data_IF_352227059840
#
_entry.id   IF_352227059840
#
_cell.length_a   1.000
_cell.length_b   1.000
_cell.length_c   1.000
_cell.angle_alpha   90.00
_cell.angle_beta   90.00
_cell.angle_gamma   90.00
#
_symmetry.space_group_name_H-M   'P 1'
#
loop_
_entity.id
_entity.type
_entity.pdbx_description
1 polymer ?
#
# COMPACT_ATOMS: atom_id res chain seq x y z
N UNK A 1 -12.32 -36.81 9.24
CA UNK A 1 -12.74 -37.28 10.29
C UNK A 1 -12.23 -36.88 11.93
N UNK A 2 -12.30 -36.33 12.66
CA UNK A 2 -12.47 -36.13 14.07
C UNK A 2 -13.91 -35.48 14.72
N UNK A 3 -14.17 -36.12 15.40
CA UNK A 3 -15.14 -36.10 16.34
C UNK A 3 -15.22 -35.83 17.60
N UNK A 4 -15.99 -34.34 18.27
CA UNK A 4 -15.17 -33.87 18.81
C UNK A 4 -16.65 -33.97 20.33
N UNK A 5 -16.68 -34.66 21.41
CA UNK A 5 -17.50 -35.13 22.60
C UNK A 5 -18.20 -34.02 23.21
N UNK A 6 -19.61 -34.06 23.48
CA UNK A 6 -20.63 -33.36 24.35
C UNK A 6 -20.28 -33.65 25.84
N UNK A 7 -19.57 -32.58 26.92
CA UNK A 7 -20.07 -33.12 28.13
C UNK A 7 -21.37 -32.95 28.55
N UNK A 8 -21.91 -33.76 29.19
CA UNK A 8 -23.16 -33.47 29.93
C UNK A 8 -22.89 -32.92 31.31
N UNK A 9 -23.74 -32.07 31.42
CA UNK A 9 -24.06 -31.90 33.17
C UNK A 9 -25.26 -32.28 33.58
N UNK A 10 -25.29 -33.34 34.81
CA UNK A 10 -26.82 -33.80 35.21
C UNK A 10 -26.93 -33.65 36.56
N UNK A 11 -27.52 -33.01 37.36
CA UNK A 11 -28.08 -33.21 38.56
C UNK A 11 -29.66 -32.54 38.72
N UNK A 12 -30.71 -33.04 39.35
CA UNK A 12 -30.55 -34.28 39.96
C UNK A 12 -32.60 -34.92 39.54
N UNK A 13 -32.39 -35.77 40.76
CA UNK A 13 -33.46 -36.70 41.04
C UNK A 13 -34.96 -36.64 41.56
N UNK A 14 -35.91 -37.42 40.91
CA UNK A 14 -37.64 -37.60 40.91
C UNK A 14 -37.84 -38.86 40.63
N UNK A 15 -38.57 -39.94 41.65
CA UNK A 15 -38.74 -40.74 41.32
C UNK A 15 -40.23 -41.00 41.39
N UNK A 16 -40.73 -42.10 40.38
CA UNK A 16 -41.94 -42.72 40.23
C UNK A 16 -43.02 -42.13 39.72
N UNK A 17 -43.88 -42.67 38.95
CA UNK A 17 -45.55 -42.74 38.25
C UNK A 17 -45.21 -43.21 36.64
N UNK A 18 -45.95 -44.92 37.03
CA UNK A 18 -45.67 -45.31 35.55
C UNK A 18 -46.67 -45.14 34.97
N UNK A 19 -46.78 -43.83 34.29
CA UNK A 19 -47.62 -43.77 33.09
C UNK A 19 -47.37 -43.42 31.65
N UNK A 20 -47.69 -44.47 30.56
CA UNK A 20 -47.07 -43.75 29.26
C UNK A 20 -46.95 -42.68 28.39
N UNK A 21 -45.59 -41.82 28.92
CA UNK A 21 -45.82 -40.40 28.29
C UNK A 21 -44.92 -41.13 27.38
N UNK A 22 -45.16 -41.20 25.93
CA UNK A 22 -43.67 -41.23 24.82
C UNK A 22 -43.06 -40.20 25.07
N UNK A 23 -41.65 -40.08 25.05
CA UNK A 23 -41.19 -38.88 24.88
C UNK A 23 -41.09 -38.40 23.49
N UNK A 24 -41.64 -37.62 23.12
CA UNK A 24 -41.52 -36.55 22.05
C UNK A 24 -40.03 -36.33 21.97
N UNK A 25 -39.18 -36.69 20.98
CA UNK A 25 -38.02 -36.49 20.25
C UNK A 25 -38.45 -35.11 19.79
N UNK A 26 -37.83 -33.85 20.58
CA UNK A 26 -37.79 -32.39 20.33
C UNK A 26 -36.57 -32.99 19.33
N UNK A 27 -36.57 -33.06 17.67
CA UNK A 27 -35.45 -32.39 17.03
C UNK A 27 -35.64 -31.09 17.42
N UNK A 28 -34.19 -30.36 17.64
CA UNK A 28 -33.81 -29.02 17.04
C UNK A 28 -33.49 -28.54 15.98
N UNK A 29 -34.93 -28.26 15.39
CA UNK A 29 -34.67 -27.78 13.73
C UNK A 29 -33.06 -27.01 13.41
N UNK A 30 -32.23 -26.99 12.46
CA UNK A 30 -30.80 -26.35 12.69
C UNK A 30 -31.57 -25.01 11.90
N UNK A 31 -31.36 -23.69 12.53
CA UNK A 31 -31.64 -22.55 12.44
C UNK A 31 -30.31 -21.77 11.89
N UNK A 32 -30.32 -22.14 9.94
CA UNK A 32 -29.65 -21.46 9.16
C UNK A 32 -30.05 -19.80 9.23
N UNK A 33 -29.04 -19.46 9.99
CA UNK A 33 -28.67 -17.48 9.65
C UNK A 33 -27.82 -17.40 8.44
N UNK A 34 -28.28 -16.25 7.70
CA UNK A 34 -27.31 -16.05 6.64
C UNK A 34 -27.18 -14.41 6.74
N UNK A 35 -25.15 -14.27 6.62
CA UNK A 35 -25.29 -12.73 6.80
C UNK A 35 -24.63 -12.51 5.69
N UNK A 36 -24.58 -10.86 5.11
CA UNK A 36 -24.03 -10.27 3.65
C UNK A 36 -23.62 -9.26 4.22
N UNK A 37 -22.54 -9.06 3.42
CA UNK A 37 -21.47 -7.70 3.59
C UNK A 37 -21.72 -7.02 2.28
N UNK A 38 -22.01 -5.70 1.97
CA UNK A 38 -21.58 -4.78 1.30
C UNK A 38 -20.56 -4.15 1.10
N UNK A 39 -19.54 -4.34 0.09
CA UNK A 39 -18.45 -2.93 0.05
C UNK A 39 -18.26 -1.99 -0.73
N UNK A 40 -17.94 -0.67 -0.52
CA UNK A 40 -18.42 0.43 -1.77
C UNK A 40 -16.89 0.43 -1.94
N UNK A 41 -16.22 1.22 -3.10
CA UNK A 41 -15.18 1.36 -3.57
C UNK A 41 -14.51 2.88 -2.35
N UNK A 42 -13.07 2.35 -2.21
CA UNK A 42 -12.69 3.79 -1.56
C UNK A 42 -11.96 4.48 -2.62
N UNK A 43 -12.31 6.27 -3.08
CA UNK A 43 -12.21 7.27 -3.73
C UNK A 43 -10.85 7.64 -3.03
N UNK A 44 -10.63 7.80 -2.11
CA UNK A 44 -10.02 8.67 -1.35
C UNK A 44 -7.89 8.40 -1.62
N UNK A 45 -7.81 9.56 -2.26
CA UNK A 45 -5.95 9.72 -1.99
C UNK A 45 -5.65 8.94 -0.81
N UNK A 46 -4.74 7.70 -0.99
CA UNK A 46 -3.88 7.36 -0.30
C UNK A 46 -2.46 8.22 0.09
N UNK A 47 -1.85 8.36 1.72
CA UNK A 47 -0.85 9.06 1.60
C UNK A 47 0.57 8.05 1.32
N UNK A 48 1.73 8.83 1.25
CA UNK A 48 2.94 7.95 0.66
C UNK A 48 3.39 7.18 2.41
N UNK A 49 3.75 6.24 1.92
CA UNK A 49 4.31 5.61 3.19
C UNK A 49 5.98 5.30 3.13
N UNK A 50 6.46 4.97 4.13
CA UNK A 50 8.08 4.21 4.37
C UNK A 50 7.86 3.35 3.25
N UNK A 51 9.11 3.43 2.35
CA UNK A 51 9.15 1.79 1.20
C UNK A 51 9.42 0.54 1.98
N UNK A 52 10.41 1.16 3.14
CA UNK A 52 10.88 0.33 3.55
C UNK A 52 10.66 -0.68 4.78
N UNK A 53 9.15 0.27 5.32
CA UNK A 53 8.40 -0.77 6.37
C UNK A 53 7.05 0.32 6.07
N UNK A 54 6.57 -0.81 5.73
CA UNK A 54 4.93 0.10 5.35
C UNK A 54 3.97 -0.05 6.55
N UNK A 55 4.34 -0.42 7.08
CA UNK A 55 3.82 -0.98 8.93
C UNK A 55 4.27 0.44 9.87
N UNK A 56 4.84 0.96 9.93
CA UNK A 56 5.55 2.28 9.96
C UNK A 56 4.41 3.27 10.66
N UNK A 57 4.09 3.29 11.90
CA UNK A 57 2.70 4.53 12.00
C UNK A 57 3.45 6.03 12.14
N UNK A 58 4.97 6.13 11.78
CA UNK A 58 5.11 7.38 12.03
C UNK A 58 6.72 7.83 11.05
N UNK A 59 6.31 7.46 9.45
CA UNK A 59 6.85 7.15 8.55
C UNK A 59 7.83 8.66 8.20
N UNK A 60 7.33 9.66 8.33
CA UNK A 60 7.63 10.93 7.95
C UNK A 60 7.29 11.56 6.72
N UNK A 61 7.26 11.92 6.18
CA UNK A 61 6.55 12.88 4.74
C UNK A 61 7.39 13.00 3.98
N UNK A 62 7.70 12.41 2.66
CA UNK A 62 8.58 12.18 1.58
C UNK A 62 8.97 13.94 1.24
N UNK A 63 10.14 14.17 1.04
CA UNK A 63 10.09 16.12 1.06
C UNK A 63 10.14 16.26 -1.18
N UNK A 64 9.92 17.26 -0.76
CA UNK A 64 10.47 17.60 -2.83
C UNK A 64 11.33 18.63 -3.04
N UNK A 65 12.50 18.43 -3.61
CA UNK A 65 13.36 19.56 -3.31
C UNK A 65 13.19 20.41 -4.46
N UNK A 66 12.79 19.94 -5.55
CA UNK A 66 12.25 20.55 -6.37
C UNK A 66 11.00 21.69 -6.38
N UNK A 67 10.36 21.44 -5.56
CA UNK A 67 9.22 22.24 -5.37
C UNK A 67 9.31 23.40 -4.21
N UNK A 68 8.99 24.56 -4.33
CA UNK A 68 9.23 25.75 -2.97
C UNK A 68 8.39 25.21 -1.85
N UNK A 69 9.04 24.96 -0.86
CA UNK A 69 8.32 24.90 0.57
C UNK A 69 8.42 23.18 0.46
N UNK A 70 9.45 22.44 -0.14
CA UNK A 70 9.01 20.64 -0.13
C UNK A 70 8.22 20.19 0.00
N UNK A 71 6.81 20.39 -0.43
CA UNK A 71 5.49 19.77 -0.76
C UNK A 71 5.90 18.75 -2.30
N UNK A 72 5.48 17.96 -1.93
CA UNK A 72 5.33 16.33 -2.76
C UNK A 72 4.53 16.46 -3.66
N UNK A 73 4.31 16.89 -5.03
CA UNK A 73 3.04 16.25 -5.95
C UNK A 73 2.15 15.40 -5.20
N UNK A 74 0.68 15.84 -5.09
CA UNK A 74 0.12 14.98 -4.44
C UNK A 74 -0.06 13.31 -5.45
N UNK A 75 -0.64 12.48 -5.37
CA UNK A 75 -0.55 10.78 -5.28
C UNK A 75 -1.91 11.58 -6.45
N UNK A 76 -2.43 10.23 -6.98
CA UNK A 76 -3.31 10.35 -7.92
C UNK A 76 -4.44 9.64 -6.60
N UNK A 77 -5.43 10.23 -7.03
CA UNK A 77 -7.21 9.66 -6.16
C UNK A 77 -7.48 8.16 -6.93
N UNK A 78 -8.73 8.02 -5.93
CA UNK A 78 -8.99 6.52 -6.35
C UNK A 78 -8.78 5.33 -6.39
N UNK A 79 -9.38 4.00 -6.54
CA UNK A 79 -9.30 2.71 -6.15
C UNK A 79 -7.92 1.96 -6.91
N UNK A 80 -7.42 2.79 -8.01
CA UNK A 80 -6.31 2.40 -8.40
C UNK A 80 -5.16 3.62 -8.51
N UNK A 81 -4.09 3.70 -7.37
CA UNK A 81 -3.58 5.05 -7.72
C UNK A 81 -2.13 5.12 -7.50
N UNK A 82 -1.43 6.29 -8.22
CA UNK A 82 -0.14 6.36 -7.69
C UNK A 82 0.24 7.17 -6.20
N UNK A 83 0.71 6.52 -5.55
CA UNK A 83 0.37 8.02 -4.29
C UNK A 83 1.62 8.49 -4.30
N UNK A 84 2.58 8.49 -4.87
CA UNK A 84 3.99 8.70 -4.76
C UNK A 84 5.19 8.17 -6.05
N UNK A 85 5.83 9.15 -6.54
CA UNK A 85 6.79 8.77 -6.93
C UNK A 85 7.59 10.05 -6.91
N UNK A 86 9.30 9.58 -6.37
CA UNK A 86 10.33 10.63 -6.29
C UNK A 86 10.84 11.03 -7.41
N UNK A 87 11.16 12.33 -7.15
CA UNK A 87 11.89 12.81 -8.37
C UNK A 87 13.19 12.68 -8.18
N UNK A 88 13.89 13.02 -9.14
CA UNK A 88 15.47 11.75 -9.23
C UNK A 88 16.24 13.17 -9.41
N UNK A 89 17.22 13.51 -8.05
CA UNK A 89 18.02 14.39 -8.45
C UNK A 89 19.68 13.99 -8.52
N UNK A 90 20.00 14.19 -9.41
CA UNK A 90 21.57 13.87 -9.30
C UNK A 90 22.73 14.45 -8.51
N UNK A 91 22.09 15.92 -8.27
CA UNK A 91 22.96 16.85 -7.72
C UNK A 91 23.76 17.63 -8.68
N UNK A 92 25.39 17.91 -8.36
CA UNK A 92 26.19 18.21 -8.98
C UNK A 92 27.40 17.23 -8.98
N UNK A 93 27.96 16.92 -10.52
CA UNK A 93 28.78 15.90 -11.05
C UNK A 93 29.82 16.63 -12.29
N UNK A 94 31.08 16.30 -11.62
CA UNK A 94 32.44 17.05 -12.89
C UNK A 94 31.75 15.93 -14.30
N UNK A 95 32.00 17.03 -15.29
CA UNK A 95 31.95 16.87 -16.61
C UNK A 95 32.97 15.53 -17.01
N UNK A 96 32.68 14.79 -17.94
CA UNK A 96 33.18 14.05 -18.10
C UNK A 96 33.72 13.99 -20.16
N UNK A 97 34.58 13.59 -19.95
CA UNK A 97 34.81 13.64 -21.54
C UNK A 97 34.69 11.95 -22.28
N UNK A 98 34.29 10.98 -21.25
CA UNK A 98 34.28 9.73 -21.51
C UNK A 98 33.32 9.68 -20.83
N UNK A 99 32.36 8.11 -20.96
CA UNK A 99 31.38 7.72 -20.55
C UNK A 99 31.16 7.98 -18.91
N UNK A 100 29.66 8.64 -18.24
CA UNK A 100 30.06 8.65 -17.02
C UNK A 100 28.40 8.07 -16.51
N UNK A 101 28.50 7.42 -15.13
CA UNK A 101 27.32 7.18 -14.76
C UNK A 101 27.09 8.32 -13.35
N UNK A 102 25.93 8.56 -13.40
CA UNK A 102 25.46 9.57 -12.13
C UNK A 102 24.70 8.85 -11.75
N UNK A 103 24.40 8.98 -9.89
CA UNK A 103 23.48 8.56 -9.33
C UNK A 103 22.49 9.25 -8.93
N UNK A 104 21.34 8.92 -9.14
CA UNK A 104 20.43 9.94 -7.81
C UNK A 104 20.37 9.77 -6.69
N UNK A 105 20.35 10.66 -5.85
CA UNK A 105 20.38 11.19 -4.60
C UNK A 105 19.08 10.54 -4.18
N UNK A 106 19.15 9.91 -2.89
CA UNK A 106 18.09 9.32 -2.32
C UNK A 106 17.09 10.22 -1.70
N UNK A 107 15.86 9.81 -1.55
CA UNK A 107 14.49 10.46 -1.51
C UNK A 107 14.45 10.75 -0.19
N UNK A 108 14.49 12.32 0.44
CA UNK A 108 14.46 12.63 1.95
C UNK A 108 12.98 12.52 2.51
N UNK A 109 12.78 11.95 3.58
CA UNK A 109 11.88 12.13 4.55
C UNK A 109 11.69 13.12 5.57
N UNK A 110 10.36 13.71 6.13
CA UNK A 110 10.77 14.70 7.41
C UNK A 110 9.70 14.05 8.07
N UNK A 111 10.72 14.27 9.61
CA UNK A 111 9.82 13.45 10.88
C UNK A 111 9.00 14.49 11.41
N UNK A 112 8.18 14.18 12.37
CA UNK A 112 7.08 15.10 13.27
C UNK A 112 8.24 16.10 13.86
N UNK A 113 9.42 15.54 14.44
CA UNK A 113 10.27 16.08 15.18
C UNK A 113 11.54 17.24 14.20
N UNK A 114 10.96 17.52 12.95
CA UNK A 114 12.07 18.11 11.96
C UNK A 114 13.49 17.55 11.72
N UNK A 115 13.28 15.82 12.28
CA UNK A 115 14.66 15.21 11.85
C UNK A 115 14.43 14.67 10.40
N UNK A 116 15.81 14.74 9.38
CA UNK A 116 15.47 13.80 8.06
C UNK A 116 16.54 12.64 8.14
N UNK A 117 15.30 11.95 7.46
CA UNK A 117 16.13 10.18 6.98
C UNK A 117 15.71 10.07 5.65
N UNK A 118 17.11 9.39 5.44
CA UNK A 118 16.93 8.97 3.53
C UNK A 118 16.10 7.48 3.19
N UNK A 119 15.87 7.88 2.11
CA UNK A 119 15.03 6.35 1.56
C UNK A 119 15.39 5.97 0.25
N UNK A 120 15.46 4.68 -0.37
CA UNK A 120 15.41 4.65 -1.82
C UNK A 120 14.62 5.42 -2.25
N UNK A 121 14.83 6.06 -3.70
CA UNK A 121 13.62 6.35 -4.76
C UNK A 121 13.06 5.36 -4.78
N UNK A 122 11.50 5.65 -5.30
CA UNK A 122 10.68 4.42 -5.21
C UNK A 122 9.76 5.42 -5.91
N UNK A 123 8.75 3.89 -6.16
CA UNK A 123 7.41 4.33 -6.40
C UNK A 123 5.68 4.23 -5.51
N UNK A 124 5.13 4.42 -5.47
CA UNK A 124 4.11 3.44 -4.67
C UNK A 124 2.82 3.91 -5.64
N UNK A 125 2.17 2.77 -4.92
CA UNK A 125 0.99 2.23 -5.95
C UNK A 125 -0.12 1.42 -4.58
N UNK A 126 -0.98 1.73 -4.73
CA UNK A 126 -2.29 1.40 -4.20
C UNK A 126 -3.17 0.85 -4.92
N UNK A 127 -3.68 -0.36 -4.46
CA UNK A 127 -5.31 -0.97 -5.36
C UNK A 127 -5.83 -1.91 -4.59
N UNK A 128 -6.97 -0.66 -4.45
CA UNK A 128 -8.39 -1.11 -3.20
C UNK A 128 -9.18 -1.61 -4.20
N UNK A 129 -9.60 -1.91 -5.51
CA UNK A 129 -10.44 -2.28 -6.73
C UNK A 129 -11.36 -3.57 -5.81
N UNK A 130 -10.20 -4.69 -5.70
CA UNK A 130 -10.84 -5.91 -5.21
C UNK A 130 -10.85 -6.66 -6.51
N UNK A 131 -10.87 -6.57 -7.22
CA UNK A 131 -11.27 -7.28 -8.85
C UNK A 131 -10.34 -8.00 -9.36
N UNK A 132 -8.65 -8.18 -8.52
CA UNK A 132 -7.77 -9.09 -8.65
C UNK A 132 -7.24 -8.88 -10.13
N UNK A 133 -7.34 -7.87 -10.86
CA UNK A 133 -7.13 -7.66 -12.62
C UNK A 133 -5.84 -7.54 -13.02
N UNK A 134 -5.14 -7.19 -11.29
CA UNK A 134 -3.33 -6.80 -11.31
C UNK A 134 -3.72 -5.42 -12.24
N UNK A 135 -2.16 -4.68 -11.94
CA UNK A 135 -1.91 -3.98 -13.15
C UNK A 135 -0.68 -3.57 -13.36
N UNK A 136 -0.38 -2.40 -14.31
CA UNK A 136 0.68 -2.32 -14.68
C UNK A 136 1.01 -0.84 -15.05
N UNK A 137 2.57 -0.58 -14.57
CA UNK A 137 2.88 0.53 -14.32
C UNK A 137 3.68 0.99 -15.80
N UNK A 138 3.78 1.99 -16.41
CA UNK A 138 4.64 2.40 -17.26
C UNK A 138 5.31 3.62 -17.47
N UNK A 139 6.71 3.67 -17.59
CA UNK A 139 7.60 5.03 -17.08
C UNK A 139 8.03 5.74 -19.21
N UNK A 140 7.47 6.60 -18.91
CA UNK A 140 7.67 7.29 -20.68
C UNK A 140 8.94 8.37 -20.30
N UNK A 141 9.58 8.61 -20.88
CA UNK A 141 10.72 10.24 -21.12
C UNK A 141 9.93 10.77 -22.36
N UNK A 142 9.59 11.78 -22.18
CA UNK A 142 8.91 13.01 -23.09
C UNK A 142 9.53 13.52 -23.77
N UNK A 143 10.75 14.09 -23.26
CA UNK A 143 12.08 14.79 -23.83
C UNK A 143 13.33 14.16 -23.67
N UNK A 144 14.32 14.51 -24.69
CA UNK A 144 15.79 14.49 -24.20
C UNK A 144 15.73 15.40 -22.87
N UNK A 145 16.76 14.61 -22.16
CA UNK A 145 17.92 15.68 -21.24
C UNK A 145 18.29 16.90 -21.62
N UNK A 146 18.10 18.02 -21.23
CA UNK A 146 18.78 19.60 -21.67
C UNK A 146 19.26 20.53 -20.64
N UNK A 147 20.43 21.31 -20.99
CA UNK A 147 20.33 22.18 -20.19
C UNK A 147 19.28 22.83 -19.63
N UNK A 148 19.44 23.31 -17.99
CA UNK A 148 18.02 23.82 -17.30
C UNK A 148 17.53 25.09 -18.10
N UNK A 149 18.35 25.81 -18.43
CA UNK A 149 18.28 27.35 -19.18
C UNK A 149 17.89 27.26 -20.33
N UNK A 150 18.15 26.44 -20.91
CA UNK A 150 18.47 26.55 -22.52
C UNK A 150 18.00 24.69 -23.02
N UNK A 151 16.55 24.81 -23.39
CA UNK A 151 15.84 23.27 -23.74
C UNK A 151 16.45 23.19 -25.34
N UNK A 152 17.08 23.92 -25.93
CA UNK A 152 17.47 23.71 -27.70
C UNK A 152 18.89 22.99 -27.11
N UNK A 153 19.31 22.90 -26.02
CA UNK A 153 20.45 22.07 -25.92
C UNK A 153 20.37 20.64 -25.26
N UNK A 154 20.36 19.59 -25.98
CA UNK A 154 19.73 18.47 -25.36
C UNK A 154 21.28 17.84 -25.42
N UNK A 155 21.01 16.81 -24.12
CA UNK A 155 22.32 16.10 -23.51
C UNK A 155 21.90 14.71 -24.64
N UNK A 156 22.34 15.19 -26.02
CA UNK A 156 22.53 13.61 -26.85
C UNK A 156 23.34 12.51 -26.47
N UNK A 157 22.64 11.47 -26.23
CA UNK A 157 22.90 10.43 -25.57
C UNK A 157 23.03 10.34 -23.97
N UNK A 158 22.73 10.81 -23.60
CA UNK A 158 22.35 10.62 -22.33
C UNK A 158 21.13 9.85 -22.03
N UNK A 159 20.93 8.83 -21.05
CA UNK A 159 20.16 7.66 -20.92
C UNK A 159 19.38 7.51 -19.32
N UNK A 160 18.34 7.68 -18.71
CA UNK A 160 18.18 7.28 -17.46
C UNK A 160 17.59 5.52 -17.32
N UNK A 161 18.19 5.00 -16.67
CA UNK A 161 18.29 4.06 -15.98
C UNK A 161 18.10 3.44 -14.53
N UNK A 162 17.06 2.29 -14.27
CA UNK A 162 16.79 1.87 -13.23
C UNK A 162 17.27 0.81 -12.82
N UNK A 163 18.05 0.52 -11.62
CA UNK A 163 18.96 -0.77 -11.30
C UNK A 163 18.14 -1.49 -10.13
#
# INVERSE_FOLDING_TARGET
>A
MKKFYVMASMLGLGMLGLAGVTPTLVSASDVTSNGQVKFKLDQSQTDPKNPLDPADKNPGKPTDPTHPGGKVPGGTGGPLSIDFASSLIFGEAEISHEDATYYAKPQTFTQDDGTTVDRPNFIQVTDKRGTFEGWTLKVKQENQFAVKDDPTKELTGAQLSFT
#
